data_IF_128375858055
#
_entry.id   IF_128375858055
#
_cell.length_a   1.000
_cell.length_b   1.000
_cell.length_c   1.000
_cell.angle_alpha   90.00
_cell.angle_beta   90.00
_cell.angle_gamma   90.00
#
_symmetry.space_group_name_H-M   'P 1'
#
loop_
_entity.id
_entity.type
_entity.pdbx_description
1 polymer ?
#
# COMPACT_ATOMS: atom_id res chain seq x y z
N UNK A 1 53.31 -60.03 -13.04
CA UNK A 1 53.16 -58.66 -14.00
C UNK A 1 52.43 -57.18 -12.97
N UNK A 2 53.23 -56.49 -12.46
CA UNK A 2 54.52 -55.70 -12.39
C UNK A 2 53.23 -54.31 -12.42
N UNK A 3 52.83 -53.69 -11.35
CA UNK A 3 53.23 -52.31 -10.66
C UNK A 3 51.86 -51.39 -11.37
N UNK A 4 52.25 -50.35 -10.34
CA UNK A 4 52.43 -49.46 -9.64
C UNK A 4 51.47 -48.92 -8.74
N UNK A 5 51.88 -48.42 -7.23
CA UNK A 5 52.28 -46.46 -7.10
C UNK A 5 50.62 -46.24 -6.54
N UNK A 6 50.81 -45.57 -5.45
CA UNK A 6 51.41 -44.67 -3.98
C UNK A 6 50.77 -44.22 -3.39
N UNK A 7 50.10 -44.60 -1.82
CA UNK A 7 51.02 -44.12 -0.50
C UNK A 7 50.55 -42.36 -0.77
N UNK A 8 50.17 -41.45 0.24
CA UNK A 8 49.22 -41.70 1.35
C UNK A 8 48.79 -40.31 1.83
N UNK A 9 48.25 -40.34 2.99
CA UNK A 9 48.45 -40.14 4.43
C UNK A 9 46.96 -40.15 5.01
N UNK A 10 47.41 -40.74 6.48
CA UNK A 10 46.73 -39.85 7.78
C UNK A 10 45.97 -38.79 8.05
N UNK A 11 45.04 -38.66 8.92
CA UNK A 11 44.43 -39.37 10.09
C UNK A 11 43.43 -38.60 10.21
N UNK A 12 42.82 -39.30 10.95
CA UNK A 12 41.71 -39.25 12.17
C UNK A 12 42.23 -37.77 13.11
N UNK A 13 40.93 -37.23 13.37
CA UNK A 13 40.64 -36.83 14.88
C UNK A 13 39.43 -35.94 14.72
N UNK A 14 38.18 -36.40 15.27
CA UNK A 14 37.53 -36.05 16.49
C UNK A 14 36.99 -34.09 16.57
N UNK A 15 35.99 -34.00 16.02
CA UNK A 15 34.83 -32.72 16.61
C UNK A 15 35.37 -33.04 17.81
N UNK A 16 35.35 -31.55 18.21
CA UNK A 16 34.84 -31.39 19.97
C UNK A 16 33.39 -31.46 20.06
N UNK A 17 32.79 -31.70 21.04
CA UNK A 17 31.32 -31.38 21.58
C UNK A 17 31.63 -30.00 22.13
N UNK A 18 30.76 -29.20 21.67
CA UNK A 18 30.34 -27.50 22.29
C UNK A 18 29.72 -27.99 23.93
N UNK A 19 30.69 -27.99 24.14
CA UNK A 19 30.37 -27.13 25.82
C UNK A 19 29.84 -26.19 26.14
N UNK A 20 28.63 -25.96 26.77
CA UNK A 20 28.01 -24.76 27.07
C UNK A 20 29.09 -23.41 27.75
N UNK A 21 30.02 -22.54 27.38
CA UNK A 21 30.42 -21.83 27.94
C UNK A 21 30.17 -20.12 27.71
N UNK A 22 29.67 -19.81 28.73
CA UNK A 22 29.27 -18.11 28.83
C UNK A 22 29.93 -16.85 27.62
N UNK A 23 28.88 -16.86 27.29
CA UNK A 23 29.41 -15.31 26.11
C UNK A 23 29.96 -14.33 27.11
N UNK A 24 31.13 -14.38 26.90
CA UNK A 24 32.04 -13.09 27.63
C UNK A 24 31.15 -11.52 26.86
N UNK A 25 30.72 -10.59 27.86
CA UNK A 25 29.90 -9.42 27.51
C UNK A 25 31.71 -8.86 26.40
N UNK A 26 30.81 -8.27 25.39
CA UNK A 26 31.36 -7.50 24.56
C UNK A 26 31.20 -6.36 24.85
N UNK A 27 32.75 -5.57 25.34
CA UNK A 27 32.52 -3.98 25.68
C UNK A 27 33.39 -3.58 24.44
N UNK A 28 32.82 -2.44 23.42
CA UNK A 28 33.69 -2.14 22.82
C UNK A 28 34.79 -1.20 23.34
N UNK A 29 36.01 -1.28 22.58
CA UNK A 29 36.71 0.05 23.17
C UNK A 29 36.25 1.58 23.54
N UNK A 30 37.15 2.05 23.96
CA UNK A 30 36.85 3.72 24.55
C UNK A 30 36.88 4.80 22.91
N UNK A 31 37.20 4.02 22.10
CA UNK A 31 37.44 5.19 21.26
C UNK A 31 36.33 4.69 20.01
N UNK A 32 35.67 3.50 19.90
CA UNK A 32 34.30 3.41 19.22
C UNK A 32 33.29 4.41 19.72
N UNK A 33 33.34 5.89 18.80
CA UNK A 33 32.08 6.20 19.38
C UNK A 33 30.85 6.03 18.29
N UNK A 34 29.99 5.21 19.01
CA UNK A 34 28.48 4.73 18.71
C UNK A 34 27.86 5.97 18.78
N UNK A 35 28.11 6.93 18.88
CA UNK A 35 27.25 7.75 18.89
C UNK A 35 26.81 8.30 17.21
N UNK A 36 26.24 7.49 16.43
CA UNK A 36 25.52 7.44 15.01
C UNK A 36 24.96 6.76 14.31
N UNK A 37 25.06 5.04 14.68
CA UNK A 37 23.87 4.74 14.56
C UNK A 37 22.41 5.30 15.35
N UNK A 38 22.33 5.67 14.31
CA UNK A 38 20.65 5.70 14.54
C UNK A 38 20.14 4.27 14.80
N UNK A 39 19.71 4.09 16.13
CA UNK A 39 18.67 3.36 16.75
C UNK A 39 17.34 3.01 15.38
N UNK A 40 17.69 2.40 14.60
CA UNK A 40 16.20 2.41 13.96
C UNK A 40 15.38 1.88 15.07
N UNK A 41 13.97 2.76 15.59
CA UNK A 41 13.26 2.47 16.67
C UNK A 41 12.47 1.62 15.99
N UNK A 42 12.69 0.25 16.40
CA UNK A 42 11.73 -1.22 16.90
C UNK A 42 10.38 -0.55 16.90
N UNK A 43 9.78 0.20 15.89
CA UNK A 43 8.07 0.65 16.07
C UNK A 43 7.61 -0.80 16.67
N UNK A 44 7.20 -0.31 17.29
CA UNK A 44 6.42 -1.62 18.52
C UNK A 44 5.15 -2.33 17.62
N UNK A 45 4.82 -3.42 17.49
CA UNK A 45 3.34 -4.07 16.35
C UNK A 45 3.24 -3.25 15.78
N UNK A 46 3.53 -3.49 14.04
CA UNK A 46 3.27 -2.87 13.26
C UNK A 46 1.97 -2.73 13.08
N UNK A 47 0.76 -2.97 13.30
CA UNK A 47 -0.80 -3.03 12.83
C UNK A 47 -1.00 -2.95 11.29
N UNK A 48 -1.35 -3.87 10.97
CA UNK A 48 -1.90 -4.37 9.59
C UNK A 48 -1.94 -3.32 8.59
N UNK A 49 -1.08 -2.86 7.94
CA UNK A 49 -1.06 -1.57 7.13
C UNK A 49 -2.56 -1.74 6.19
N UNK A 50 -3.65 -1.22 6.11
CA UNK A 50 -5.07 -1.08 5.00
C UNK A 50 -5.01 0.34 4.11
N UNK A 51 -5.39 -0.08 2.97
CA UNK A 51 -5.67 1.11 2.45
C UNK A 51 -7.30 0.95 1.63
N UNK A 52 -8.02 2.03 2.22
CA UNK A 52 -9.71 1.71 1.72
C UNK A 52 -9.84 2.74 0.95
N UNK A 53 -10.57 2.26 -0.65
CA UNK A 53 -11.07 3.10 -1.74
C UNK A 53 -12.25 3.79 -1.45
N UNK A 54 -12.95 4.81 -1.82
CA UNK A 54 -14.07 5.16 -1.70
C UNK A 54 -15.16 6.10 -2.84
N UNK A 55 -16.04 5.57 -3.26
CA UNK A 55 -16.67 5.83 -4.04
C UNK A 55 -18.29 6.15 -3.94
N UNK A 56 -18.95 6.29 -4.57
CA UNK A 56 -20.34 6.50 -4.59
C UNK A 56 -20.89 4.96 -4.04
N UNK A 57 -20.97 4.58 -5.42
CA UNK A 57 -21.68 3.04 -5.85
C UNK A 57 -20.95 1.72 -5.45
N UNK A 58 -19.77 2.04 -5.58
CA UNK A 58 -18.31 0.77 -5.39
C UNK A 58 -18.79 -0.11 -6.11
N UNK A 59 -19.14 -0.09 -7.56
CA UNK A 59 -18.84 -0.75 -8.60
C UNK A 59 -17.61 -0.47 -9.89
N UNK A 60 -17.85 0.93 -9.72
CA UNK A 60 -16.52 1.29 -10.97
C UNK A 60 -15.67 2.12 -10.29
N UNK A 61 -15.38 3.15 -9.57
CA UNK A 61 -13.94 3.81 -8.97
C UNK A 61 -13.12 2.54 -8.05
N UNK A 62 -13.73 2.67 -6.95
CA UNK A 62 -12.82 2.03 -5.78
C UNK A 62 -12.88 0.43 -6.09
N UNK A 63 -14.10 0.20 -6.36
CA UNK A 63 -13.60 -1.11 -7.14
C UNK A 63 -12.53 -1.62 -7.95
N UNK A 64 -12.38 -0.80 -8.66
CA UNK A 64 -11.29 -1.19 -9.67
C UNK A 64 -10.45 -1.05 -9.36
N UNK A 65 -9.92 0.12 -8.72
CA UNK A 65 -8.51 1.15 -7.42
C UNK A 65 -8.19 -0.02 -6.52
N UNK A 66 -9.22 -0.61 -6.07
CA UNK A 66 -8.43 -1.99 -5.15
C UNK A 66 -8.22 -2.91 -5.81
N UNK A 67 -8.78 -3.50 -6.75
CA UNK A 67 -8.06 -4.95 -7.30
C UNK A 67 -7.12 -4.38 -7.85
N UNK A 68 -6.94 -3.35 -8.70
CA UNK A 68 -5.36 -3.22 -9.25
C UNK A 68 -4.61 -2.81 -8.53
N UNK A 69 -4.60 -2.22 -7.26
CA UNK A 69 -3.57 -1.67 -6.50
C UNK A 69 -3.13 -3.23 -5.85
N UNK A 70 -4.61 -3.87 -5.62
CA UNK A 70 -4.14 -5.31 -4.56
C UNK A 70 -3.19 -6.15 -5.56
N UNK A 71 -3.64 -5.78 -6.51
CA UNK A 71 -2.75 -6.83 -7.82
C UNK A 71 -1.07 -6.20 -7.87
N UNK A 72 -1.06 -5.27 -8.29
CA UNK A 72 0.56 -4.59 -8.16
C UNK A 72 1.08 -4.52 -6.51
N UNK A 73 0.39 -4.75 -5.72
CA UNK A 73 1.48 -4.91 -4.69
C UNK A 73 1.35 -6.13 -3.57
N UNK A 74 0.63 -7.20 -4.32
CA UNK A 74 0.74 -8.95 -4.06
C UNK A 74 2.23 -9.07 -3.71
N UNK A 75 2.19 -10.01 -1.88
CA UNK A 75 3.18 -9.76 -1.72
C UNK A 75 4.04 -8.82 -0.47
N UNK A 76 3.18 -7.85 -0.39
CA UNK A 76 3.21 -6.83 0.34
C UNK A 76 2.71 -7.37 2.18
N UNK A 77 1.82 -7.87 2.07
CA UNK A 77 1.43 -7.81 3.37
C UNK A 77 0.18 -6.65 3.52
N UNK A 78 -0.31 -5.37 3.01
CA UNK A 78 -0.72 -4.54 2.94
C UNK A 78 -2.08 -4.85 2.49
N UNK A 79 -3.50 -4.87 3.25
CA UNK A 79 -4.30 -5.04 2.96
C UNK A 79 -5.40 -3.82 2.13
N UNK A 80 -5.80 -4.31 0.86
CA UNK A 80 -6.58 -3.10 -0.01
C UNK A 80 -7.89 -3.60 -0.10
N UNK A 81 -8.85 -2.69 -0.02
CA UNK A 81 -10.43 -2.65 0.42
C UNK A 81 -11.12 -1.62 -0.39
N UNK A 82 -12.25 -1.91 -1.07
CA UNK A 82 -12.54 -0.44 -1.19
C UNK A 82 -14.56 -1.09 -0.26
N UNK A 83 -14.80 0.39 -0.58
CA UNK A 83 -16.19 0.42 -0.22
C UNK A 83 -17.06 1.88 -0.60
N UNK A 84 -18.28 1.76 -0.68
CA UNK A 84 -18.92 3.22 -1.08
C UNK A 84 -20.01 3.93 -0.35
N UNK A 85 -20.31 5.37 -0.71
CA UNK A 85 -21.02 5.75 0.48
C UNK A 85 -23.06 5.67 0.42
N UNK A 86 -23.05 5.07 -0.93
CA UNK A 86 -24.60 4.76 -1.55
C UNK A 86 -24.14 3.37 -2.13
N UNK A 87 -23.13 2.41 -1.84
CA UNK A 87 -23.09 1.38 -2.52
C UNK A 87 -24.16 0.47 -2.96
N UNK A 88 -24.08 -0.59 -4.21
CA UNK A 88 -25.23 -0.99 -4.60
C UNK A 88 -24.74 -2.58 -4.18
N UNK A 89 -25.01 -2.59 -2.85
CA UNK A 89 -24.47 -3.70 -1.79
C UNK A 89 -24.64 -5.14 -2.94
N UNK A 90 -23.84 -5.97 -2.71
CA UNK A 90 -24.09 -7.11 -3.27
C UNK A 90 -23.86 -7.15 -4.78
N UNK A 91 -23.67 -6.21 -5.42
CA UNK A 91 -23.49 -6.18 -7.09
C UNK A 91 -22.19 -6.50 -7.66
N UNK A 92 -22.20 -7.10 -8.29
CA UNK A 92 -20.29 -7.45 -9.04
C UNK A 92 -19.67 -5.71 -9.61
N UNK A 93 -18.23 -5.74 -10.10
CA UNK A 93 -17.97 -4.55 -11.02
C UNK A 93 -18.46 -4.48 -11.71
N UNK A 94 -18.68 -3.03 -12.20
CA UNK A 94 -19.41 -2.52 -13.41
C UNK A 94 -18.29 -3.34 -14.46
N UNK A 95 -19.52 -3.94 -15.76
CA UNK A 95 -18.62 -4.50 -16.75
C UNK A 95 -17.55 -4.21 -17.37
N UNK A 96 -17.55 -2.60 -17.71
CA UNK A 96 -16.47 -1.69 -18.21
C UNK A 96 -15.98 -1.85 -17.74
N UNK A 97 -15.39 -1.47 -16.40
CA UNK A 97 -14.43 -1.80 -15.74
C UNK A 97 -13.94 -3.16 -14.96
N UNK A 98 -14.66 -3.71 -15.06
CA UNK A 98 -13.73 -5.35 -15.26
C UNK A 98 -13.32 -5.69 -16.37
N UNK A 99 -14.00 -5.32 -17.76
CA UNK A 99 -13.32 -5.30 -18.81
C UNK A 99 -11.72 -4.69 -18.98
N UNK A 100 -11.46 -3.37 -18.42
CA UNK A 100 -10.23 -2.84 -18.46
C UNK A 100 -9.62 -3.23 -17.10
N UNK A 101 -9.70 -3.82 -15.88
CA UNK A 101 -9.36 -4.91 -15.38
C UNK A 101 -8.83 -5.85 -15.47
N UNK A 102 -9.60 -6.87 -16.64
CA UNK A 102 -8.92 -7.80 -17.51
C UNK A 102 -7.53 -7.64 -18.35
N UNK A 103 -7.93 -5.79 -19.34
CA UNK A 103 -6.92 -5.89 -20.10
C UNK A 103 -5.68 -5.78 -19.25
N UNK A 104 -5.61 -5.57 -17.82
CA UNK A 104 -4.17 -4.99 -17.21
C UNK A 104 -3.56 -6.71 -16.39
N UNK A 105 -4.46 -7.92 -16.50
CA UNK A 105 -4.47 -8.83 -16.00
C UNK A 105 -4.73 -8.77 -14.73
N UNK A 106 -5.49 -7.84 -14.52
CA UNK A 106 -6.65 -8.07 -12.98
C UNK A 106 -7.82 -8.69 -13.00
N UNK A 107 -7.85 -9.70 -12.08
CA UNK A 107 -9.12 -10.31 -11.79
C UNK A 107 -9.92 -9.52 -10.60
N UNK A 108 -11.01 -8.79 -11.24
CA UNK A 108 -12.42 -8.17 -10.81
C UNK A 108 -13.49 -9.06 -9.85
N UNK A 109 -13.84 -10.47 -10.47
CA UNK A 109 -14.83 -11.06 -10.72
C UNK A 109 -15.34 -11.06 -9.60
N UNK A 110 -14.41 -11.32 -8.41
CA UNK A 110 -14.92 -11.46 -7.15
C UNK A 110 -15.28 -10.52 -6.22
N UNK A 111 -15.19 -8.93 -6.97
CA UNK A 111 -15.68 -7.83 -6.09
C UNK A 111 -16.91 -8.09 -5.50
N UNK A 112 -17.51 -7.41 -4.65
CA UNK A 112 -18.89 -7.22 -4.23
C UNK A 112 -18.75 -6.29 -3.56
N UNK A 113 -20.14 -4.95 -4.27
CA UNK A 113 -19.96 -4.15 -3.70
C UNK A 113 -20.64 -4.13 -2.02
N UNK A 114 -19.94 -3.15 -1.30
CA UNK A 114 -20.36 -3.12 0.17
C UNK A 114 -20.14 -1.30 0.93
N UNK A 115 -21.42 -0.95 1.69
CA UNK A 115 -21.90 -0.82 2.22
C UNK A 115 -20.22 0.33 3.74
N UNK A 116 -19.77 1.54 2.99
CA UNK A 116 -18.99 2.09 3.73
C UNK A 116 -19.67 2.01 5.24
N UNK A 117 -18.71 1.89 6.33
CA UNK A 117 -19.19 2.10 7.67
C UNK A 117 -17.92 2.80 8.45
N UNK A 118 -18.30 3.10 9.72
CA UNK A 118 -17.13 3.10 10.67
C UNK A 118 -16.22 2.61 10.51
N UNK A 119 -16.65 1.04 11.27
CA UNK A 119 -15.88 0.00 11.32
C UNK A 119 -15.01 -0.35 9.99
N UNK A 120 -15.17 0.26 9.02
CA UNK A 120 -14.14 -0.47 7.71
C UNK A 120 -13.19 0.96 8.19
N UNK A 121 -13.60 2.26 8.50
CA UNK A 121 -12.96 3.52 8.62
C UNK A 121 -12.07 3.44 9.49
N UNK A 122 -12.14 2.50 10.80
CA UNK A 122 -11.61 2.46 12.30
C UNK A 122 -10.59 1.58 11.84
N UNK A 123 -10.32 0.24 10.95
CA UNK A 123 -9.61 -0.39 10.35
C UNK A 123 -8.55 0.31 9.20
N UNK A 124 -8.78 1.65 8.40
CA UNK A 124 -8.25 1.78 7.51
C UNK A 124 -7.30 2.35 7.80
N UNK A 125 -5.68 2.49 7.27
CA UNK A 125 -4.74 2.88 7.82
C UNK A 125 -4.70 4.40 6.78
N UNK A 126 -5.51 4.35 5.62
CA UNK A 126 -5.22 5.00 4.33
C UNK A 126 -6.79 5.19 3.77
N UNK A 127 -7.54 6.23 4.03
CA UNK A 127 -8.70 6.81 3.01
C UNK A 127 -8.25 7.29 1.96
N UNK A 128 -8.85 6.72 0.62
CA UNK A 128 -8.81 7.30 -0.58
C UNK A 128 -9.75 7.72 -1.54
N UNK A 129 -10.45 8.73 -1.56
CA UNK A 129 -11.80 8.92 -1.77
C UNK A 129 -11.88 9.74 -3.43
N UNK A 130 -12.87 9.86 -4.27
CA UNK A 130 -12.21 10.00 -5.54
C UNK A 130 -13.67 11.66 -5.84
N UNK A 131 -14.35 11.77 -4.91
CA UNK A 131 -15.03 13.32 -5.24
C UNK A 131 -15.01 13.80 -3.61
N UNK A 132 -15.99 14.83 -4.10
CA UNK A 132 -15.52 16.20 -2.25
C UNK A 132 -16.70 15.16 -1.82
N UNK A 133 -18.18 14.79 -2.41
CA UNK A 133 -19.04 13.85 -1.56
C UNK A 133 -18.38 12.77 -0.45
N UNK A 134 -17.73 12.15 -1.05
CA UNK A 134 -17.46 11.33 -0.45
C UNK A 134 -16.01 11.88 0.76
N UNK A 135 -15.67 12.54 0.77
CA UNK A 135 -14.75 13.46 1.55
C UNK A 135 -15.54 13.86 2.44
N UNK A 136 -16.76 14.62 2.56
CA UNK A 136 -17.48 15.23 3.18
C UNK A 136 -18.39 14.06 3.94
N UNK A 137 -18.66 13.19 3.05
CA UNK A 137 -19.82 12.00 3.94
C UNK A 137 -18.57 11.31 5.06
N UNK A 138 -17.66 11.56 4.95
CA UNK A 138 -16.81 11.13 5.91
C UNK A 138 -16.72 12.10 7.06
N UNK A 139 -16.62 13.32 6.47
CA UNK A 139 -16.22 14.39 7.76
C UNK A 139 -17.31 14.71 8.60
N UNK A 140 -18.68 14.24 8.13
CA UNK A 140 -19.62 14.08 8.72
C UNK A 140 -20.24 12.86 9.45
N UNK A 141 -20.10 12.14 8.80
CA UNK A 141 -20.42 10.60 10.34
C UNK A 141 -19.06 10.04 10.77
N UNK A 142 -18.16 10.01 10.43
CA UNK A 142 -16.80 9.67 11.18
C UNK A 142 -15.48 10.79 11.28
N UNK A 143 -15.81 11.80 11.65
CA UNK A 143 -14.99 13.13 11.84
C UNK A 143 -13.34 11.98 12.05
N UNK A 144 -13.36 11.66 13.08
CA UNK A 144 -11.62 10.92 13.28
C UNK A 144 -11.11 10.07 12.35
N UNK A 145 -11.61 10.07 10.89
CA UNK A 145 -11.03 9.46 10.17
C UNK A 145 -10.55 10.49 8.91
N UNK A 146 -10.94 11.78 9.29
CA UNK A 146 -10.54 12.26 8.23
C UNK A 146 -8.71 12.72 8.35
N UNK A 147 -7.98 12.43 9.46
CA UNK A 147 -7.18 12.61 9.68
C UNK A 147 -5.97 11.66 8.84
N UNK A 148 -6.67 10.33 8.29
CA UNK A 148 -6.51 9.37 7.07
C UNK A 148 -7.45 9.28 6.08
N UNK A 149 -7.97 10.16 5.46
CA UNK A 149 -8.79 10.70 4.29
C UNK A 149 -7.96 11.72 3.74
N UNK A 150 -7.96 11.24 2.20
CA UNK A 150 -7.13 11.82 1.36
C UNK A 150 -7.51 11.19 0.14
N UNK A 151 -8.07 12.90 -0.78
CA UNK A 151 -8.38 12.79 -1.88
C UNK A 151 -7.51 12.04 -2.91
N UNK A 152 -8.03 11.51 -3.99
CA UNK A 152 -7.04 10.81 -4.91
C UNK A 152 -6.19 11.64 -5.71
N UNK A 153 -6.44 13.05 -6.52
CA UNK A 153 -5.56 13.55 -7.22
C UNK A 153 -4.77 14.36 -6.11
N UNK A 154 -4.99 14.79 -4.49
CA UNK A 154 -3.96 15.19 -3.62
C UNK A 154 -3.60 14.15 -3.38
N UNK A 155 -3.64 13.11 -3.39
CA UNK A 155 -2.72 11.92 -3.25
C UNK A 155 -1.40 11.98 -3.86
N UNK A 156 -2.04 12.06 -5.63
CA UNK A 156 -1.08 11.64 -6.37
C UNK A 156 0.09 13.32 -6.19
N UNK A 157 -0.59 14.25 -6.30
CA UNK A 157 -0.22 15.18 -6.25
C UNK A 157 0.92 15.89 -5.16
N UNK A 158 0.72 15.36 -3.89
CA UNK A 158 1.44 15.37 -2.73
C UNK A 158 2.80 14.16 -3.37
N UNK A 159 2.56 13.04 -3.66
CA UNK A 159 3.53 12.14 -4.31
C UNK A 159 4.37 12.64 -5.14
N UNK A 160 3.96 13.54 -5.97
CA UNK A 160 4.54 14.13 -7.33
C UNK A 160 5.66 15.38 -6.91
N UNK A 161 5.17 15.94 -5.54
CA UNK A 161 6.14 17.42 -5.07
C UNK A 161 7.28 16.51 -3.87
N UNK A 162 7.47 15.24 -3.48
CA UNK A 162 8.09 14.49 -2.92
C UNK A 162 9.12 13.90 -3.67
N UNK A 163 9.17 14.19 -5.50
CA UNK A 163 10.07 13.75 -6.69
C UNK A 163 11.59 14.58 -6.02
N UNK A 164 11.90 15.21 -5.21
CA UNK A 164 13.53 15.74 -4.51
C UNK A 164 14.07 14.05 -3.98
N UNK A 165 13.08 13.78 -3.22
CA UNK A 165 13.57 12.78 -2.01
C UNK A 165 12.84 10.97 -3.36
N UNK A 166 14.42 10.46 -3.13
CA UNK A 166 15.12 9.26 -3.75
C UNK A 166 13.66 8.01 -2.85
N UNK A 167 13.37 8.63 -2.03
CA UNK A 167 13.04 7.76 -0.69
C UNK A 167 11.79 7.94 -1.12
N UNK A 168 11.83 6.27 -0.92
CA UNK A 168 10.12 5.35 -0.74
C UNK A 168 9.94 5.46 0.97
N UNK A 169 8.80 5.63 0.86
CA UNK A 169 8.07 5.71 2.66
C UNK A 169 8.45 4.67 3.15
N UNK A 170 8.86 4.77 4.22
CA UNK A 170 8.74 3.18 5.15
C UNK A 170 7.23 2.85 5.81
N UNK A 171 6.32 3.24 5.40
CA UNK A 171 4.80 3.68 6.05
C UNK A 171 3.51 4.14 5.47
N UNK A 172 2.72 3.71 5.43
CA UNK A 172 1.73 4.37 4.69
C UNK A 172 1.59 5.84 5.69
N UNK A 173 1.26 5.73 6.90
CA UNK A 173 1.33 7.04 7.72
C UNK A 173 2.82 8.24 7.60
N UNK A 174 3.64 7.44 7.18
CA UNK A 174 4.83 8.55 7.11
C UNK A 174 4.23 9.34 5.86
N UNK A 175 3.56 8.39 4.32
CA UNK A 175 3.46 8.88 3.29
C UNK A 175 1.99 9.97 3.53
N UNK A 176 1.06 9.56 4.64
CA UNK A 176 -0.01 10.18 4.79
C UNK A 176 0.26 11.90 5.20
N UNK A 177 0.92 11.66 6.00
CA UNK A 177 1.81 13.53 6.30
C UNK A 177 2.29 14.14 5.85
N UNK A 178 3.42 13.16 4.25
CA UNK A 178 3.82 13.90 3.42
C UNK A 178 2.94 15.02 1.96
N UNK A 179 1.88 13.93 2.45
CA UNK A 179 0.59 14.45 0.97
C UNK A 179 -0.08 15.92 2.05
N UNK A 180 -0.31 15.22 3.08
CA UNK A 180 -1.52 16.50 4.16
C UNK A 180 -0.14 17.96 4.41
N UNK A 181 0.81 17.60 4.36
CA UNK A 181 1.90 18.80 3.96
C UNK A 181 1.93 19.52 3.29
N UNK A 182 1.64 18.74 1.87
CA UNK A 182 1.99 19.20 0.63
C UNK A 182 0.80 20.35 0.36
N UNK A 183 -0.06 19.13 0.34
CA UNK A 183 -1.56 19.71 -0.16
C UNK A 183 -2.82 19.40 0.90
N UNK A 184 -2.82 20.16 2.41
CA UNK A 184 -3.37 20.04 3.64
C UNK A 184 -5.04 20.06 3.41
N UNK A 185 -5.43 20.73 1.60
CA UNK A 185 -7.14 20.30 1.63
C UNK A 185 -6.54 20.12 0.15
N UNK A 186 -7.82 19.06 -0.11
CA UNK A 186 -8.24 18.71 -1.53
C UNK A 186 -8.59 20.18 -2.41
N UNK A 187 -8.12 20.24 -3.33
CA UNK A 187 -9.14 21.07 -4.56
C UNK A 187 -10.00 20.34 -5.32
N UNK A 188 -9.83 21.08 -6.84
CA UNK A 188 -11.01 21.37 -7.74
C UNK A 188 -10.23 19.84 -8.36
N UNK A 189 -8.94 20.07 -8.42
CA UNK A 189 -8.04 19.19 -9.20
C UNK A 189 -7.40 17.41 -8.39
N UNK A 190 -8.15 17.52 -7.34
CA UNK A 190 -7.97 16.37 -6.59
C UNK A 190 -8.93 15.24 -6.76
N UNK A 191 -10.32 15.71 -7.25
CA UNK A 191 -11.40 14.87 -7.56
C UNK A 191 -10.79 13.71 -9.18
N UNK A 192 -11.99 13.08 -9.49
CA UNK A 192 -12.05 12.23 -10.27
C UNK A 192 -13.54 11.62 -10.24
N UNK A 193 -13.77 12.45 -11.62
CA UNK A 193 -15.32 12.22 -12.15
C UNK A 193 -16.04 10.91 -11.97
N UNK A 194 -17.49 11.11 -11.82
CA UNK A 194 -18.11 9.84 -11.49
C UNK A 194 -18.52 9.20 -13.07
N UNK A 195 -17.78 7.93 -13.59
CA UNK A 195 -17.97 7.68 -14.54
C UNK A 195 -19.45 7.10 -14.84
N UNK A 196 -20.33 6.79 -13.87
CA UNK A 196 -21.45 5.85 -13.92
C UNK A 196 -22.19 6.58 -15.05
N UNK A 197 -22.91 5.80 -15.95
CA UNK A 197 -23.73 6.17 -16.63
C UNK A 197 -23.28 7.54 -17.58
N UNK A 198 -21.95 7.54 -18.13
CA UNK A 198 -21.56 8.10 -18.89
C UNK A 198 -21.12 7.29 -20.77
N UNK A 199 -21.24 8.19 -21.41
CA UNK A 199 -20.78 7.39 -22.62
C UNK A 199 -19.53 6.72 -22.66
N UNK A 200 -19.46 5.67 -23.33
CA UNK A 200 -18.07 4.63 -23.71
C UNK A 200 -16.64 5.80 -23.82
N UNK A 201 -16.93 6.93 -24.31
CA UNK A 201 -15.41 7.56 -24.41
C UNK A 201 -15.11 8.28 -23.16
N UNK A 202 -15.89 9.36 -22.71
CA UNK A 202 -15.87 9.25 -21.40
C UNK A 202 -16.01 8.55 -20.17
N UNK A 203 -16.48 7.33 -20.13
CA UNK A 203 -15.98 6.59 -18.66
C UNK A 203 -14.64 6.16 -19.29
N UNK A 204 -13.98 5.51 -20.58
CA UNK A 204 -12.82 5.32 -20.53
C UNK A 204 -11.75 6.12 -20.02
N UNK A 205 -11.77 7.70 -20.33
CA UNK A 205 -11.18 8.57 -19.85
C UNK A 205 -11.21 8.45 -18.27
N UNK A 206 -11.99 8.87 -17.49
CA UNK A 206 -12.38 8.75 -16.34
C UNK A 206 -11.65 7.61 -15.38
N UNK A 207 -11.33 6.59 -16.53
CA UNK A 207 -10.90 4.96 -15.53
C UNK A 207 -9.55 5.41 -15.92
N UNK A 208 -9.01 5.87 -17.17
CA UNK A 208 -7.56 6.28 -17.21
C UNK A 208 -7.02 7.23 -16.25
N UNK A 209 -8.18 8.00 -15.65
CA UNK A 209 -7.16 9.23 -14.84
C UNK A 209 -6.96 7.92 -13.08
N UNK A 210 -8.25 6.35 -13.13
CA UNK A 210 -8.03 6.27 -12.27
C UNK A 210 -6.49 5.27 -11.91
N UNK A 211 -6.59 4.64 -13.51
CA UNK A 211 -5.46 3.99 -13.71
C UNK A 211 -3.62 4.85 -13.35
N UNK A 212 -4.08 5.76 -14.33
CA UNK A 212 -2.90 6.67 -13.39
C UNK A 212 -2.51 6.91 -11.99
N UNK A 213 -3.21 7.49 -11.62
CA UNK A 213 -3.38 7.38 -9.90
C UNK A 213 -2.74 6.35 -9.26
N UNK A 214 -3.58 5.06 -9.67
CA UNK A 214 -3.59 3.66 -9.25
C UNK A 214 -1.70 3.51 -8.88
N UNK A 215 -1.30 3.53 -10.47
CA UNK A 215 0.09 3.24 -10.74
C UNK A 215 0.99 4.04 -10.29
N UNK A 216 0.55 5.38 -10.01
CA UNK A 216 1.36 6.46 -9.40
C UNK A 216 1.66 5.89 -8.35
N UNK A 217 0.37 5.56 -7.05
CA UNK A 217 0.69 4.75 -5.82
C UNK A 217 1.68 3.95 -6.01
N UNK A 218 1.64 3.00 -6.48
CA UNK A 218 2.22 1.60 -6.42
C UNK A 218 3.97 2.19 -6.85
N UNK A 219 4.36 2.85 -7.50
CA UNK A 219 5.86 3.84 -7.72
C UNK A 219 6.11 4.59 -6.69
N UNK A 220 5.68 4.56 -5.61
CA UNK A 220 6.14 5.23 -4.66
C UNK A 220 6.28 4.99 -3.10
N UNK A 221 5.60 4.13 -2.99
CA UNK A 221 5.32 3.47 -1.40
C UNK A 221 6.41 2.05 -1.38
N UNK A 222 7.20 1.94 -0.45
CA UNK A 222 7.43 0.65 -0.49
C UNK A 222 6.96 -0.45 0.28
N UNK A 223 6.10 -1.26 -0.77
CA UNK A 223 5.28 -2.44 -0.46
C UNK A 223 5.76 -3.35 0.17
#
# INVERSE_FOLDING_TARGET
>A
MVEQSIRMSNSSTAWPHRDNATNPSFVPPSWLNIEGSREVQDSGPVEPESVLFVCTGNICRSAFAAAYLAHLIQGSGITVESAGIGALVGRGMDERALLLASQLGVDGSLHRARQLTGRMLGGASLVVVFGPEHYDWVQENNPEAIAKTVAVGQFVSGLEQDVGSQVQHRSISDLLSVVKQMQPVPDKSSWIKDPYKKDGSEYIQIMREVIDAVGRLRGKVRW
#
